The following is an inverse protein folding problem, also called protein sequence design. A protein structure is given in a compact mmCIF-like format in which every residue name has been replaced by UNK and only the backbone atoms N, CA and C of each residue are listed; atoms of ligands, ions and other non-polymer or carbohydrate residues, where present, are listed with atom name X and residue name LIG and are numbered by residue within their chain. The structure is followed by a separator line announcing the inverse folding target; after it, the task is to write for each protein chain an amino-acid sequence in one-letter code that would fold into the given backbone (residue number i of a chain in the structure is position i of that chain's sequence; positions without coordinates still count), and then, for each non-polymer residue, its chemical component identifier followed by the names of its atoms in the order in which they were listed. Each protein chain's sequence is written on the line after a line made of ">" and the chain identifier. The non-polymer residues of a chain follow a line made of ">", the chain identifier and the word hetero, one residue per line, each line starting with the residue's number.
data_IF_396565475285
#
_entry.id   IF_396565475285
#
_cell.length_a   1.000
_cell.length_b   1.000
_cell.length_c   1.000
_cell.angle_alpha   90.00
_cell.angle_beta   90.00
_cell.angle_gamma   90.00
#
_symmetry.space_group_name_H-M   'P 1'
#
loop_
_entity.id
_entity.type
_entity.pdbx_description
1 polymer ?
#
# COMPACT_ATOMS: atom_id res chain seq x y z
N UNK A 1 -4.31 51.60 -40.93
CA UNK A 1 -3.32 50.83 -40.14
C UNK A 1 -3.45 50.07 -38.80
N UNK A 2 -3.92 48.45 -38.89
CA UNK A 2 -4.53 47.90 -37.75
C UNK A 2 -4.15 47.82 -36.38
N UNK A 3 -5.20 48.41 -35.46
CA UNK A 3 -4.95 48.20 -33.96
C UNK A 3 -4.82 46.35 -33.07
N UNK A 4 -4.22 45.74 -34.38
CA UNK A 4 -3.61 44.35 -33.23
C UNK A 4 -2.30 43.87 -34.07
N UNK A 5 -2.05 44.58 -34.05
CA UNK A 5 -0.02 44.90 -33.93
C UNK A 5 0.50 45.36 -33.03
N UNK A 6 -0.04 46.22 -31.59
CA UNK A 6 0.19 46.94 -30.67
C UNK A 6 0.40 46.27 -29.30
N UNK A 7 -0.55 45.07 -29.92
CA UNK A 7 -0.75 44.49 -28.65
C UNK A 7 0.30 43.24 -28.14
N UNK A 8 1.57 42.54 -29.26
CA UNK A 8 2.00 41.30 -29.35
C UNK A 8 3.41 41.79 -28.76
N UNK A 9 3.62 43.08 -28.79
CA UNK A 9 5.23 44.01 -28.49
C UNK A 9 5.00 43.61 -26.25
N UNK A 10 3.97 44.68 -26.10
CA UNK A 10 3.83 44.78 -24.83
C UNK A 10 4.06 43.58 -24.00
N UNK A 11 4.14 42.36 -24.24
CA UNK A 11 3.83 41.38 -23.57
C UNK A 11 4.81 40.11 -23.31
N UNK A 12 5.85 40.77 -24.19
CA UNK A 12 7.42 39.81 -24.31
C UNK A 12 8.22 40.58 -23.11
N UNK A 13 8.29 42.23 -22.96
CA UNK A 13 8.88 42.63 -22.05
C UNK A 13 8.76 42.54 -20.57
N UNK A 14 7.55 41.91 -20.36
CA UNK A 14 7.44 41.40 -18.64
C UNK A 14 8.28 40.56 -18.68
N UNK A 15 7.98 39.41 -19.42
CA UNK A 15 9.41 38.14 -18.88
C UNK A 15 10.62 38.35 -18.70
N UNK A 16 11.23 39.45 -19.58
CA UNK A 16 12.66 39.28 -18.64
C UNK A 16 13.29 40.13 -17.92
N UNK A 17 12.09 40.89 -16.96
CA UNK A 17 12.87 41.47 -15.68
C UNK A 17 13.17 40.95 -14.51
N UNK A 18 12.45 39.70 -14.38
CA UNK A 18 12.57 39.12 -13.56
C UNK A 18 13.40 37.90 -12.88
N UNK A 19 14.49 38.22 -13.58
CA UNK A 19 16.00 37.36 -14.01
C UNK A 19 17.40 37.72 -12.96
N UNK A 20 17.30 38.88 -12.73
CA UNK A 20 18.14 39.96 -12.32
C UNK A 20 18.17 40.59 -10.75
N UNK A 21 17.67 39.90 -9.59
CA UNK A 21 18.02 40.12 -8.76
C UNK A 21 17.66 38.94 -7.43
N UNK A 22 19.03 38.37 -7.01
CA UNK A 22 19.23 37.23 -6.47
C UNK A 22 20.09 36.44 -5.93
N UNK A 23 21.50 37.14 -5.67
CA UNK A 23 22.39 36.69 -4.75
C UNK A 23 22.41 36.92 -3.30
N UNK A 24 21.74 36.10 -2.28
CA UNK A 24 21.11 36.34 -1.32
C UNK A 24 21.44 35.17 -0.47
N UNK A 25 21.70 34.11 0.52
CA UNK A 25 22.08 33.00 1.23
C UNK A 25 20.57 32.78 1.61
N UNK A 26 19.47 31.95 1.24
CA UNK A 26 18.78 32.11 1.59
C UNK A 26 18.68 30.24 1.94
N UNK A 27 18.16 29.52 2.97
CA UNK A 27 17.85 27.89 2.95
C UNK A 27 16.41 28.36 2.25
N UNK A 28 16.57 27.07 0.70
CA UNK A 28 15.79 26.71 0.10
C UNK A 28 14.64 25.65 0.75
N UNK A 29 13.71 26.68 1.70
CA UNK A 29 12.14 26.25 1.59
C UNK A 29 11.08 25.98 0.07
N UNK A 30 11.51 25.19 -0.49
CA UNK A 30 10.81 24.60 -1.68
C UNK A 30 9.41 25.07 -1.46
N UNK A 31 8.37 25.88 -1.23
CA UNK A 31 7.12 26.38 -1.22
C UNK A 31 6.26 25.47 -2.02
N UNK A 32 6.20 24.29 -2.36
CA UNK A 32 4.94 23.84 -3.09
C UNK A 32 3.75 24.84 -2.57
N UNK A 33 3.05 25.65 -3.63
CA UNK A 33 1.85 26.03 -3.22
C UNK A 33 0.46 25.25 -2.54
N UNK A 34 0.55 24.98 -1.46
CA UNK A 34 -0.12 24.60 -0.11
C UNK A 34 -0.89 25.42 -0.06
N UNK A 35 -2.47 25.27 -0.02
CA UNK A 35 -3.52 26.22 0.92
C UNK A 35 -3.30 26.05 1.64
N UNK A 36 -2.71 26.92 2.54
CA UNK A 36 -2.60 27.83 3.91
C UNK A 36 -2.84 27.00 5.11
N UNK A 37 -2.22 25.98 5.20
CA UNK A 37 -2.25 25.33 6.22
C UNK A 37 -2.55 23.44 6.06
N UNK A 38 -2.52 23.09 4.61
CA UNK A 38 -2.56 21.89 4.79
C UNK A 38 -1.12 20.68 4.56
N UNK A 39 -1.41 19.93 5.16
CA UNK A 39 -0.05 18.83 5.49
C UNK A 39 -0.36 17.94 4.34
N UNK A 40 0.92 18.20 3.34
CA UNK A 40 1.07 17.28 1.94
C UNK A 40 2.55 16.19 2.46
N UNK A 41 2.10 15.54 1.89
CA UNK A 41 3.24 14.06 1.82
C UNK A 41 3.62 13.47 0.37
N UNK A 42 5.23 13.86 -0.35
CA UNK A 42 5.09 12.55 -1.41
C UNK A 42 5.59 11.58 -1.37
N UNK A 43 5.58 10.24 -1.60
CA UNK A 43 6.37 9.34 -1.21
C UNK A 43 6.62 8.83 -2.59
N UNK A 44 8.34 8.64 -3.02
CA UNK A 44 8.70 7.64 -4.39
C UNK A 44 8.21 6.51 -3.69
N UNK A 45 7.79 5.85 -4.68
CA UNK A 45 7.95 4.07 -4.85
C UNK A 45 8.27 3.02 -5.65
N UNK A 46 9.23 2.56 -5.47
CA UNK A 46 9.31 1.60 -6.70
C UNK A 46 8.63 0.21 -6.47
N UNK A 47 7.67 0.00 -5.83
CA UNK A 47 7.02 -1.31 -6.49
C UNK A 47 5.38 -1.11 -6.46
N UNK A 48 5.07 -0.01 -6.30
CA UNK A 48 3.88 0.54 -7.14
C UNK A 48 3.76 0.37 -8.82
N UNK A 49 4.03 -0.38 -9.16
CA UNK A 49 3.61 -0.61 -10.45
C UNK A 49 2.99 -1.89 -11.50
N UNK A 50 2.76 -1.96 -12.77
CA UNK A 50 2.04 -2.96 -13.10
C UNK A 50 3.05 -4.32 -13.80
N UNK A 51 4.51 -4.49 -13.35
CA UNK A 51 5.78 -4.90 -13.79
C UNK A 51 5.55 -5.94 -12.00
N UNK A 52 5.23 -5.49 -11.17
CA UNK A 52 4.88 -6.08 -9.76
C UNK A 52 3.72 -6.43 -9.37
N UNK A 53 2.84 -6.27 -10.33
CA UNK A 53 0.67 -6.46 -10.14
C UNK A 53 0.18 -5.65 -8.80
N UNK A 54 1.29 -4.86 -8.77
CA UNK A 54 0.55 -3.30 -7.27
C UNK A 54 0.36 -2.55 -8.14
N UNK A 55 -0.41 -2.70 -9.48
CA UNK A 55 -0.86 -1.79 -10.24
C UNK A 55 -2.25 -0.73 -9.81
N UNK A 56 -2.92 -1.21 -9.15
CA UNK A 56 -4.34 -0.22 -8.03
C UNK A 56 -3.87 -0.77 -7.08
N UNK A 57 -5.23 -0.31 -5.96
CA UNK A 57 -5.37 -1.01 -5.01
C UNK A 57 -6.52 -1.73 -4.13
N UNK A 58 -7.04 -2.37 -5.17
CA UNK A 58 -7.99 -3.10 -4.90
C UNK A 58 -7.23 -4.83 -4.45
N UNK A 59 -7.47 -4.99 -2.91
CA UNK A 59 -7.12 -6.11 -2.78
C UNK A 59 -7.62 -7.10 -2.87
N UNK A 60 -8.53 -7.53 -3.51
CA UNK A 60 -8.74 -8.97 -4.31
C UNK A 60 -8.15 -9.15 -5.87
N UNK A 61 -7.46 -8.07 -6.37
CA UNK A 61 -6.50 -7.83 -7.62
C UNK A 61 -4.89 -8.30 -7.26
N UNK A 62 -4.49 -9.69 -8.08
CA UNK A 62 -3.39 -10.27 -7.66
C UNK A 62 -2.43 -9.49 -6.49
N UNK A 63 -1.88 -8.80 -6.46
CA UNK A 63 -0.93 -8.35 -5.31
C UNK A 63 -1.13 -6.71 -4.65
N UNK A 64 -2.01 -6.27 -5.26
CA UNK A 64 -2.84 -5.21 -5.08
C UNK A 64 -2.67 -4.58 -3.48
N UNK A 65 -3.37 -5.55 -2.76
CA UNK A 65 -3.40 -5.73 -1.82
C UNK A 65 -2.47 -5.23 -0.45
N UNK A 66 -1.21 -5.35 -1.40
CA UNK A 66 0.03 -4.58 -0.72
C UNK A 66 0.01 -3.28 -0.74
N UNK A 67 -0.09 -2.84 -2.00
CA UNK A 67 -0.37 -1.21 -1.90
C UNK A 67 -1.75 -0.69 -0.91
N UNK A 68 -3.35 -1.59 -0.71
CA UNK A 68 -4.04 -0.82 0.07
C UNK A 68 -3.68 -1.18 1.63
N UNK A 69 -2.51 -2.09 1.77
CA UNK A 69 -2.78 -2.32 3.27
C UNK A 69 -1.23 -1.14 3.65
N UNK A 70 -0.64 -0.91 2.91
CA UNK A 70 0.55 -0.14 2.94
C UNK A 70 0.44 1.32 3.06
N UNK A 71 -0.26 1.86 2.06
CA UNK A 71 -0.73 3.06 2.46
C UNK A 71 -2.01 3.54 3.06
N UNK A 72 -2.85 2.30 3.81
CA UNK A 72 -4.04 2.87 4.38
C UNK A 72 -5.27 3.00 4.61
N UNK A 73 -5.69 2.22 2.99
CA UNK A 73 -6.74 2.49 2.52
C UNK A 73 -7.36 1.08 3.15
N UNK A 74 -7.44 0.50 3.03
CA UNK A 74 -7.81 -0.83 3.87
C UNK A 74 -7.05 -1.57 4.73
N UNK A 75 -8.20 -2.09 5.57
CA UNK A 75 -7.29 -2.67 6.84
C UNK A 75 -8.03 -4.25 6.86
N UNK A 76 -7.49 -5.50 7.47
CA UNK A 76 -7.73 -6.73 8.12
C UNK A 76 -8.05 -6.55 9.30
N UNK A 77 -8.75 -7.86 9.74
CA UNK A 77 -9.61 -8.36 10.40
C UNK A 77 -8.55 -8.25 11.52
N UNK A 78 -7.28 -8.95 11.60
CA UNK A 78 -6.09 -9.22 12.71
C UNK A 78 -4.78 -8.68 11.92
N UNK A 79 -4.11 -7.55 12.60
CA UNK A 79 -2.94 -7.29 12.30
C UNK A 79 -1.54 -7.87 12.87
N UNK A 80 0.01 -7.72 12.34
CA UNK A 80 0.99 -8.62 12.66
C UNK A 80 1.95 -7.73 13.50
N UNK A 81 2.09 -8.14 14.97
CA UNK A 81 3.49 -6.93 15.69
C UNK A 81 4.37 -6.95 15.22
N UNK A 82 5.62 -6.71 15.46
CA UNK A 82 6.63 -6.20 14.74
C UNK A 82 7.34 -7.69 15.43
N UNK A 83 7.03 -8.36 15.96
CA UNK A 83 7.22 -10.11 16.03
C UNK A 83 6.63 -11.22 15.94
N UNK A 84 5.63 -10.68 14.78
CA UNK A 84 4.66 -11.56 13.93
C UNK A 84 3.65 -12.37 14.94
N UNK A 85 3.86 -11.70 15.67
CA UNK A 85 2.22 -12.32 16.44
C UNK A 85 1.07 -11.70 15.97
N UNK A 86 0.06 -12.38 16.03
CA UNK A 86 -1.37 -11.62 15.73
C UNK A 86 -2.10 -11.02 16.52
N UNK A 87 -2.25 -10.00 16.19
CA UNK A 87 -3.05 -9.01 17.32
C UNK A 87 -4.17 -8.57 16.52
N UNK A 88 -5.06 -7.99 17.07
CA UNK A 88 -6.54 -7.55 17.03
C UNK A 88 -6.35 -6.42 15.99
N UNK A 89 -7.27 -5.98 15.73
CA UNK A 89 -7.59 -5.12 14.55
C UNK A 89 -8.87 -4.75 14.39
N UNK A 90 -9.35 -4.58 13.09
CA UNK A 90 -10.77 -4.66 12.72
C UNK A 90 -11.95 -6.24 13.66
N UNK A 91 -11.06 -7.33 13.56
CA UNK A 91 -11.75 -7.99 15.13
C UNK A 91 -11.05 -7.52 16.38
N UNK A 92 -11.63 -7.47 17.10
CA UNK A 92 -11.53 -7.52 18.42
C UNK A 92 -11.43 -8.43 19.36
N UNK A 93 -11.62 -9.81 19.28
CA UNK A 93 -11.76 -11.16 19.54
C UNK A 93 -12.14 -11.80 18.82
N UNK A 94 -11.89 -12.95 19.01
CA UNK A 94 -11.83 -13.84 17.93
C UNK A 94 -11.98 -15.21 18.99
N UNK A 95 -12.57 -16.69 18.73
CA UNK A 95 -12.72 -17.93 18.94
C UNK A 95 -12.57 -19.32 18.09
N UNK A 96 -12.01 -20.09 17.77
CA UNK A 96 -11.71 -21.27 17.65
C UNK A 96 -12.61 -22.03 18.16
N UNK A 97 -14.11 -22.48 17.92
CA UNK A 97 -14.89 -22.69 18.81
C UNK A 97 -14.74 -24.51 17.98
N UNK A 98 -14.73 -24.62 17.04
CA UNK A 98 -14.44 -25.80 16.83
C UNK A 98 -13.16 -26.38 15.67
N UNK A 99 -13.15 -27.43 15.35
CA UNK A 99 -11.50 -27.55 14.27
C UNK A 99 -12.14 -27.05 12.75
N UNK A 100 -13.49 -26.44 12.51
CA UNK A 100 -14.28 -25.99 11.29
C UNK A 100 -14.44 -24.70 11.32
N UNK A 101 -14.56 -24.64 12.50
CA UNK A 101 -15.23 -23.44 12.88
C UNK A 101 -14.52 -21.74 13.87
N UNK A 102 -15.08 -20.75 13.45
CA UNK A 102 -13.82 -19.46 14.05
C UNK A 102 -15.28 -18.93 14.12
N UNK A 103 -15.57 -17.68 15.58
CA UNK A 103 -16.30 -16.96 15.57
C UNK A 103 -15.23 -15.64 15.58
N UNK A 104 -15.89 -14.48 15.35
CA UNK A 104 -14.87 -13.56 14.79
C UNK A 104 -16.09 -12.02 15.67
N UNK A 105 -15.72 -11.36 16.36
CA UNK A 105 -16.07 -10.13 17.31
C UNK A 105 -15.63 -9.07 16.28
N UNK A 106 -16.33 -7.96 15.79
CA UNK A 106 -15.78 -7.41 14.89
C UNK A 106 -16.05 -5.55 15.60
N UNK A 107 -14.96 -4.69 15.77
CA UNK A 107 -15.09 -3.26 16.06
C UNK A 107 -16.59 -2.77 15.83
N UNK A 108 -16.91 -1.98 16.92
CA UNK A 108 -17.92 -1.14 17.00
C UNK A 108 -17.78 0.07 16.30
N UNK A 109 -18.47 0.64 15.62
CA UNK A 109 -18.50 2.13 14.95
C UNK A 109 -17.67 2.28 14.06
N UNK A 110 -17.02 0.84 13.17
CA UNK A 110 -15.98 1.51 11.94
C UNK A 110 -17.11 1.69 10.86
N UNK A 111 -16.70 2.89 10.09
CA UNK A 111 -17.19 3.23 8.40
C UNK A 111 -15.94 2.54 7.41
N UNK A 112 -16.39 2.41 6.46
CA UNK A 112 -15.72 2.17 5.04
C UNK A 112 -15.78 3.70 4.85
N UNK A 113 -15.05 4.35 3.96
CA UNK A 113 -14.78 5.69 3.06
C UNK A 113 -16.09 5.82 2.17
N UNK A 114 -16.57 4.83 1.71
CA UNK A 114 -18.37 5.00 1.38
C UNK A 114 -19.15 5.56 2.09
N UNK A 115 -19.18 5.37 3.35
CA UNK A 115 -19.93 6.25 4.68
C UNK A 115 -20.86 4.58 5.32
N UNK A 116 -20.64 3.66 4.29
CA UNK A 116 -21.46 2.72 5.20
C UNK A 116 -20.75 2.22 6.07
N UNK A 117 -21.50 1.52 7.40
CA UNK A 117 -20.81 0.49 8.26
C UNK A 117 -20.42 -0.51 8.23
N UNK A 118 -19.46 -0.74 9.13
CA UNK A 118 -18.77 -2.40 9.00
C UNK A 118 -19.23 -3.07 10.22
N UNK A 119 -20.39 -4.00 9.63
CA UNK A 119 -21.11 -5.17 10.05
C UNK A 119 -20.20 -6.54 9.72
N UNK A 120 -21.26 -7.35 10.74
CA UNK A 120 -20.45 -8.77 9.92
C UNK A 120 -20.79 -8.85 8.63
N UNK A 121 -22.06 -8.43 8.06
CA UNK A 121 -22.73 -9.15 6.74
C UNK A 121 -21.87 -8.35 5.22
N UNK A 122 -21.33 -6.65 5.89
CA UNK A 122 -20.39 -6.25 5.13
C UNK A 122 -19.23 -7.05 4.92
N UNK A 123 -18.29 -7.47 6.20
CA UNK A 123 -17.17 -8.54 6.08
C UNK A 123 -17.68 -9.38 5.48
N UNK A 124 -19.10 -9.86 5.59
CA UNK A 124 -19.19 -11.38 5.16
C UNK A 124 -19.00 -11.59 3.41
N UNK A 125 -19.72 -10.22 2.94
CA UNK A 125 -20.06 -9.59 1.74
C UNK A 125 -18.29 -9.77 0.81
N UNK A 126 -17.26 -9.18 1.74
CA UNK A 126 -15.87 -8.80 1.09
C UNK A 126 -15.58 -10.21 1.11
N UNK A 127 -15.50 -11.15 2.39
CA UNK A 127 -14.52 -12.04 1.82
C UNK A 127 -15.13 -13.36 1.54
N UNK A 128 -16.29 -13.23 0.90
CA UNK A 128 -17.31 -14.03 -0.25
C UNK A 128 -16.66 -13.26 -1.38
N UNK A 129 -16.46 -12.25 -1.93
CA UNK A 129 -15.97 -11.78 -3.13
C UNK A 129 -14.62 -11.64 -3.45
N UNK A 130 -14.04 -11.63 -2.13
CA UNK A 130 -12.35 -12.26 -2.20
C UNK A 130 -12.05 -13.89 -2.56
N UNK A 131 -12.85 -14.94 -2.29
CA UNK A 131 -12.75 -16.47 -2.38
C UNK A 131 -13.44 -16.15 -3.93
N UNK A 132 -14.43 -15.48 -4.13
CA UNK A 132 -14.94 -15.62 -5.38
C UNK A 132 -13.66 -15.46 -6.43
N UNK A 133 -13.01 -14.13 -6.33
CA UNK A 133 -11.90 -13.49 -7.19
C UNK A 133 -10.51 -13.43 -6.93
N UNK A 134 -10.08 -13.99 -5.86
CA UNK A 134 -8.60 -14.27 -5.80
C UNK A 134 -8.41 -15.40 -5.50
N UNK A 135 -7.38 -16.14 -6.02
CA UNK A 135 -7.26 -17.67 -6.23
C UNK A 135 -6.46 -18.27 -5.15
N UNK A 136 -5.76 -17.36 -4.69
CA UNK A 136 -4.58 -17.79 -3.39
C UNK A 136 -5.53 -17.71 -2.07
N UNK A 137 -6.46 -16.36 -1.68
CA UNK A 137 -7.33 -16.80 -0.74
C UNK A 137 -8.15 -17.56 -0.81
N UNK A 138 -8.98 -17.83 -1.71
CA UNK A 138 -9.60 -19.81 -1.72
C UNK A 138 -9.10 -20.18 -1.29
N UNK A 139 -7.76 -20.44 -1.83
CA UNK A 139 -6.67 -21.90 -1.02
C UNK A 139 -6.81 -21.72 -0.51
N UNK A 140 -6.02 -20.50 0.49
CA UNK A 140 -5.95 -20.01 1.50
C UNK A 140 -6.29 -20.37 2.90
N UNK A 141 -7.90 -19.92 2.51
CA UNK A 141 -8.67 -19.44 3.54
C UNK A 141 -9.98 -20.67 3.68
N UNK A 142 -9.86 -21.30 2.69
CA UNK A 142 -10.98 -22.78 2.57
C UNK A 142 -12.38 -22.71 3.39
N UNK A 143 -12.79 -21.29 3.14
CA UNK A 143 -13.83 -20.55 3.62
C UNK A 143 -15.31 -21.93 3.17
N UNK A 144 -15.81 -22.30 3.64
CA UNK A 144 -17.30 -23.23 3.02
C UNK A 144 -18.29 -22.64 2.82
N UNK A 145 -18.48 -21.69 3.91
CA UNK A 145 -19.83 -20.73 4.59
C UNK A 145 -19.38 -19.50 5.75
N UNK A 146 -20.61 -18.93 5.44
CA UNK A 146 -20.41 -17.83 6.40
C UNK A 146 -21.57 -17.28 7.67
N UNK A 147 -22.17 -17.14 8.56
CA UNK A 147 -22.66 -16.25 8.98
C UNK A 147 -22.49 -14.96 9.88
N UNK A 148 -23.62 -14.31 9.46
CA UNK A 148 -23.37 -12.99 10.37
C UNK A 148 -24.70 -12.10 10.98
N UNK A 149 -24.48 -12.06 12.02
CA UNK A 149 -25.14 -11.50 13.35
C UNK A 149 -24.93 -10.28 13.84
N UNK A 150 -25.10 -9.08 13.70
CA UNK A 150 -24.45 -7.73 13.89
C UNK A 150 -23.07 -7.77 13.58
N UNK A 151 -22.08 -7.79 14.59
CA UNK A 151 -20.96 -7.57 14.61
C UNK A 151 -20.44 -8.83 14.67
N UNK A 152 -21.44 -10.04 14.84
CA UNK A 152 -20.35 -11.12 15.13
C UNK A 152 -20.40 -11.82 13.91
N UNK A 153 -19.01 -12.57 13.28
CA UNK A 153 -19.12 -13.14 11.93
C UNK A 153 -18.83 -14.55 12.32
N UNK A 154 -19.36 -15.34 11.75
CA UNK A 154 -18.81 -17.00 11.89
C UNK A 154 -18.25 -17.64 10.87
N UNK A 155 -17.19 -18.45 10.87
CA UNK A 155 -16.74 -18.82 9.80
C UNK A 155 -16.98 -20.08 10.08
N UNK A 156 -17.08 -21.36 8.43
CA UNK A 156 -16.86 -22.39 8.66
C UNK A 156 -16.16 -22.73 7.61
N UNK A 157 -14.90 -23.54 7.76
CA UNK A 157 -14.38 -24.36 6.83
C UNK A 157 -14.38 -25.40 6.46
N UNK A 158 -13.60 -25.67 4.70
CA UNK A 158 -14.22 -26.93 4.26
C UNK A 158 -13.14 -28.13 5.25
N UNK A 159 -11.89 -27.63 5.61
CA UNK A 159 -10.91 -28.30 6.23
C UNK A 159 -10.66 -27.91 7.79
N UNK A 160 -9.89 -28.56 8.63
CA UNK A 160 -9.11 -27.62 9.82
C UNK A 160 -8.58 -26.84 9.06
N UNK A 161 -8.72 -25.45 9.70
CA UNK A 161 -7.79 -24.20 9.27
C UNK A 161 -7.37 -23.74 10.81
N UNK A 162 -6.36 -24.24 11.39
CA UNK A 162 -5.58 -23.51 12.54
C UNK A 162 -5.24 -22.52 12.64
N UNK A 163 -4.37 -22.08 11.05
CA UNK A 163 -3.92 -20.93 10.34
C UNK A 163 -4.50 -19.64 9.94
N UNK A 164 -6.01 -20.15 9.99
CA UNK A 164 -7.29 -18.91 9.74
C UNK A 164 -6.40 -17.70 9.81
N UNK A 165 -6.29 -17.21 10.96
CA UNK A 165 -6.26 -15.78 10.91
C UNK A 165 -5.46 -15.39 10.86
N UNK A 166 -4.02 -16.43 10.61
CA UNK A 166 -2.96 -15.62 9.80
C UNK A 166 -3.13 -15.29 8.27
N UNK A 167 -3.93 -15.92 7.35
CA UNK A 167 -4.38 -15.90 6.22
C UNK A 167 -5.44 -14.40 5.88
N UNK A 168 -6.30 -14.02 7.14
CA UNK A 168 -7.24 -13.15 6.95
C UNK A 168 -5.94 -12.04 7.19
N UNK A 169 -4.69 -12.35 7.75
CA UNK A 169 -3.81 -10.70 8.54
C UNK A 169 -3.22 -10.31 7.16
N UNK A 170 -3.49 -11.21 5.92
CA UNK A 170 -2.34 -11.51 4.79
C UNK A 170 -2.99 -9.91 3.79
N UNK A 171 -2.59 -9.24 3.25
CA UNK A 171 -2.94 -8.07 2.43
C UNK A 171 -3.71 -7.98 1.71
N UNK A 172 -4.12 -9.22 1.02
CA UNK A 172 -5.31 -9.74 -0.05
C UNK A 172 -6.15 -9.62 0.87
N UNK A 173 -6.80 -9.64 2.48
CA UNK A 173 -7.59 -9.87 3.09
C UNK A 173 -8.03 -8.59 3.69
N UNK A 174 -7.76 -7.56 2.91
CA UNK A 174 -8.30 -6.17 3.54
C UNK A 174 -9.57 -6.27 3.20
N UNK A 175 -10.70 -5.23 4.61
CA UNK A 175 -11.70 -5.68 4.47
C UNK A 175 -12.28 -4.33 3.45
N UNK A 176 -13.20 -4.07 2.27
CA UNK A 176 -13.73 -3.49 1.85
C UNK A 176 -15.09 -3.31 1.22
N UNK A 177 -15.57 -2.11 1.47
CA UNK A 177 -16.72 -2.06 0.52
C UNK A 177 -16.71 -2.33 -0.35
N UNK A 178 -17.55 -3.81 -0.81
CA UNK A 178 -17.85 -4.18 -2.00
C UNK A 178 -19.05 -3.72 -3.02
N UNK A 179 -20.28 -3.25 -2.28
CA UNK A 179 -21.19 -2.85 -2.66
C UNK A 179 -21.00 -1.00 -3.51
N UNK A 180 -19.87 -0.50 -3.23
CA UNK A 180 -19.43 0.86 -3.53
C UNK A 180 -18.80 0.53 -4.91
N UNK A 181 -18.27 -0.86 -5.03
CA UNK A 181 -18.18 -1.09 -6.90
C UNK A 181 -16.17 -0.93 -6.43
N UNK A 182 -15.30 -1.07 -7.79
CA UNK A 182 -14.22 -0.68 -7.73
C UNK A 182 -13.35 -0.07 -8.82
N UNK A 183 -14.44 1.17 -9.17
CA UNK A 183 -13.86 1.87 -10.42
C UNK A 183 -12.42 2.57 -10.40
N UNK A 184 -12.08 3.01 -11.68
CA UNK A 184 -10.50 2.49 -11.46
C UNK A 184 -9.59 2.47 -10.76
N UNK A 185 -9.92 0.83 -10.48
CA UNK A 185 -9.15 0.30 -8.94
C UNK A 185 -8.74 1.22 -8.05
N UNK A 186 -10.25 1.78 -7.60
CA UNK A 186 -9.93 2.23 -6.16
C UNK A 186 -11.15 1.57 -5.65
N UNK A 187 -11.14 1.69 -4.09
CA UNK A 187 -11.67 0.68 -3.28
C UNK A 187 -11.77 1.35 -1.70
N UNK A 188 -13.11 1.55 -1.51
CA UNK A 188 -13.66 2.43 -0.42
C UNK A 188 -13.00 1.19 1.21
N UNK A 189 -11.93 1.73 1.51
CA UNK A 189 -11.81 0.93 2.94
C UNK A 189 -11.70 1.57 4.32
N UNK A 190 -11.61 0.61 4.91
CA UNK A 190 -11.47 1.41 6.39
C UNK A 190 -10.36 2.40 6.96
N UNK A 191 -9.46 2.28 6.22
CA UNK A 191 -8.05 2.94 6.80
C UNK A 191 -8.46 4.63 6.70
N UNK A 192 -7.00 4.88 7.17
CA UNK A 192 -7.01 6.02 7.97
C UNK A 192 -6.75 7.37 6.35
N UNK A 193 -6.77 6.78 5.04
CA UNK A 193 -6.43 7.69 3.85
C UNK A 193 -7.31 6.82 2.86
N UNK A 194 -8.30 7.60 2.37
CA UNK A 194 -9.39 7.35 0.82
C UNK A 194 -8.03 7.55 -0.31
N UNK A 195 -8.41 6.86 -1.26
CA UNK A 195 -7.75 6.81 -2.72
C UNK A 195 -8.67 7.65 -3.02
N UNK A 196 -8.38 9.05 -4.02
CA UNK A 196 -9.15 9.62 -4.72
C UNK A 196 -8.95 9.75 -6.28
N UNK A 197 -7.37 8.98 -7.05
CA UNK A 197 -6.97 9.37 -7.96
C UNK A 197 -5.73 8.12 -8.00
N UNK A 198 -6.05 7.32 -8.76
CA UNK A 198 -4.76 5.71 -8.77
C UNK A 198 -4.74 5.49 -10.63
N UNK A 199 -3.34 6.29 -10.92
CA UNK A 199 -2.73 5.96 -12.30
C UNK A 199 -2.25 4.85 -12.25
N UNK A 200 -2.11 3.42 -12.81
CA UNK A 200 -1.32 3.23 -13.22
C UNK A 200 0.25 3.56 -13.29
N UNK A 201 1.41 2.77 -12.70
CA UNK A 201 2.52 3.47 -13.18
C UNK A 201 2.96 5.02 -13.24
N UNK A 202 2.31 6.09 -12.75
CA UNK A 202 2.42 7.11 -12.33
C UNK A 202 2.00 7.66 -10.99
N UNK A 203 0.97 7.40 -10.26
CA UNK A 203 0.82 7.89 -8.95
C UNK A 203 -0.02 7.53 -8.32
N UNK A 204 -0.67 7.53 -6.88
CA UNK A 204 -1.77 7.54 -6.22
C UNK A 204 -1.68 8.46 -5.36
N UNK A 205 -3.47 9.34 -5.46
CA UNK A 205 -3.59 10.59 -4.49
C UNK A 205 -4.52 9.91 -3.77
N UNK A 206 -4.27 10.14 -2.17
CA UNK A 206 -4.88 10.00 -1.25
C UNK A 206 -5.24 11.02 -0.14
N UNK A 207 -6.41 10.96 0.40
CA UNK A 207 -6.67 12.19 1.17
C UNK A 207 -7.07 11.28 2.95
N UNK A 208 -6.96 12.38 3.53
CA UNK A 208 -7.19 11.99 5.12
C UNK A 208 -9.05 11.55 5.55
N UNK A 209 -8.61 10.34 6.03
CA UNK A 209 -10.27 10.10 6.26
C UNK A 209 -10.96 11.09 7.40
N UNK A 210 -11.48 11.81 7.30
CA UNK A 210 -11.97 12.64 8.82
C UNK A 210 -12.86 11.30 9.65
N UNK A 211 -13.15 10.47 9.20
CA UNK A 211 -14.08 9.89 10.35
C UNK A 211 -13.36 8.40 10.79
N UNK A 212 -12.17 8.25 10.48
CA UNK A 212 -11.37 6.98 10.72
C UNK A 212 -11.26 6.62 12.33
N UNK A 213 -11.81 5.38 12.48
CA UNK A 213 -12.29 4.99 13.81
C UNK A 213 -10.99 4.88 14.44
N UNK A 214 -9.61 4.92 14.44
CA UNK A 214 -8.46 4.75 15.05
C UNK A 214 -8.02 5.84 15.14
N UNK A 215 -8.85 6.84 15.34
CA UNK A 215 -7.87 8.54 15.49
C UNK A 215 -7.55 9.23 14.40
N UNK A 216 -7.70 10.67 14.51
CA UNK A 216 -6.82 11.66 13.71
C UNK A 216 -5.93 11.04 12.42
N UNK A 217 -5.78 11.17 10.92
CA UNK A 217 -4.92 11.00 10.09
C UNK A 217 -3.99 12.47 10.61
N UNK A 218 -2.46 12.43 10.85
CA UNK A 218 -2.11 13.90 10.64
C UNK A 218 -1.58 14.99 9.40
N UNK A 219 -1.20 13.70 8.14
CA UNK A 219 -1.27 14.27 7.20
C UNK A 219 -2.87 14.20 6.19
N UNK A 220 -3.10 15.72 5.77
CA UNK A 220 -4.08 15.89 4.60
C UNK A 220 -4.13 15.14 2.99
N UNK A 221 -3.43 14.86 2.73
CA UNK A 221 -3.05 14.65 1.75
C UNK A 221 -1.90 13.77 1.51
N UNK A 222 -1.51 12.35 0.96
CA UNK A 222 -0.28 12.16 0.47
C UNK A 222 -0.83 12.10 -0.52
N UNK A 223 0.75 11.91 -1.99
CA UNK A 223 0.57 11.38 -3.14
C UNK A 223 1.88 10.15 -3.39
N UNK A 224 1.46 9.31 -4.01
CA UNK A 224 2.23 8.01 -3.92
C UNK A 224 2.98 7.82 -5.39
N UNK A 225 4.35 8.52 -5.63
CA UNK A 225 4.74 8.04 -7.22
C UNK A 225 5.56 6.91 -7.39
N UNK A 226 5.00 6.71 -8.63
CA UNK A 226 6.10 5.43 -9.24
C UNK A 226 7.06 5.98 -9.41
N UNK A 227 7.90 5.12 -8.95
CA UNK A 227 9.55 5.65 -9.61
C UNK A 227 10.43 4.39 -9.48
N UNK A 228 10.63 3.68 -10.67
CA UNK A 228 10.97 2.44 -10.60
C UNK A 228 12.29 2.22 -10.71
N UNK A 229 13.24 2.96 -11.20
CA UNK A 229 14.69 3.49 -10.87
C UNK A 229 14.89 3.94 -9.47
N UNK A 230 16.40 3.05 -9.01
CA UNK A 230 16.27 3.50 -7.83
C UNK A 230 17.76 4.39 -7.51
N UNK A 231 18.12 4.88 -8.85
CA UNK A 231 18.77 5.92 -8.59
C UNK A 231 18.64 6.96 -9.19
N UNK A 232 17.15 7.08 -9.12
CA UNK A 232 15.83 8.09 -9.50
C UNK A 232 15.47 8.49 -8.58
N UNK A 233 14.89 7.41 -7.57
CA UNK A 233 14.24 7.39 -6.79
C UNK A 233 15.37 8.10 -5.63
N UNK A 234 16.28 7.66 -5.49
CA UNK A 234 17.66 8.55 -4.40
C UNK A 234 17.98 9.79 -5.13
N UNK A 235 17.59 10.78 -5.74
CA UNK A 235 17.88 11.73 -6.51
C UNK A 235 16.78 12.64 -5.98
N UNK A 236 15.76 12.13 -6.41
CA UNK A 236 14.23 12.72 -5.94
C UNK A 236 14.03 12.94 -4.33
N UNK A 237 14.58 11.91 -3.45
CA UNK A 237 14.46 11.96 -2.44
C UNK A 237 16.02 13.09 -1.59
N UNK A 238 17.21 13.18 -2.42
CA UNK A 238 18.22 14.17 -2.10
C UNK A 238 17.87 15.84 -2.68
N UNK A 239 16.95 15.70 -4.17
CA UNK A 239 16.66 17.31 -4.39
C UNK A 239 15.06 17.73 -3.51
N UNK A 240 14.69 16.68 -2.85
CA UNK A 240 13.33 17.01 -1.91
C UNK A 240 12.12 17.31 -2.73
N UNK A 241 12.33 16.65 -3.69
CA UNK A 241 10.75 16.30 -4.47
C UNK A 241 9.76 15.25 -4.19
N UNK A 242 10.56 14.02 -3.63
CA UNK A 242 9.91 13.72 -2.86
C UNK A 242 9.92 13.92 -1.13
N UNK A 243 9.71 13.46 -0.38
CA UNK A 243 10.19 13.33 1.13
C UNK A 243 9.87 12.47 2.11
N UNK A 244 9.61 11.05 1.13
CA UNK A 244 9.73 9.83 1.88
C UNK A 244 10.00 8.93 0.44
N UNK A 245 11.06 7.46 0.88
CA UNK A 245 10.99 6.80 -0.30
C UNK A 245 10.80 5.17 0.38
N UNK A 246 10.18 4.29 -0.43
CA UNK A 246 9.76 2.66 -0.40
C UNK A 246 10.74 2.16 -1.27
N UNK A 247 11.44 1.21 -1.18
CA UNK A 247 12.20 0.28 -1.94
C UNK A 247 13.20 0.96 -2.34
N UNK A 248 13.87 1.48 -1.70
CA UNK A 248 15.04 1.98 -2.09
C UNK A 248 16.38 0.83 -2.10
N UNK A 249 16.83 0.79 -3.38
CA UNK A 249 17.99 -0.07 -3.18
C UNK A 249 19.26 0.32 -2.02
N UNK A 250 19.90 -1.23 -1.73
CA UNK A 250 20.60 -1.06 -0.81
C UNK A 250 21.84 -0.28 -0.70
N UNK A 251 22.55 -0.70 -2.39
CA UNK A 251 23.60 0.44 -2.82
C UNK A 251 23.50 2.11 -2.47
N UNK A 252 21.96 2.51 -2.40
CA UNK A 252 22.14 4.01 -2.12
C UNK A 252 22.24 4.57 -0.63
N UNK A 253 21.83 3.64 0.14
CA UNK A 253 21.59 3.99 1.72
C UNK A 253 22.60 4.68 1.65
N UNK A 254 24.49 4.38 1.84
CA UNK A 254 25.01 5.04 2.65
C UNK A 254 25.65 6.85 2.11
N UNK A 255 23.99 7.72 1.29
CA UNK A 255 24.21 8.63 0.74
C UNK A 255 23.43 9.29 1.54
N UNK A 256 22.16 8.10 2.52
CA UNK A 256 21.20 9.14 3.36
C UNK A 256 21.60 9.04 4.60
N UNK A 257 22.95 7.78 4.97
CA UNK A 257 23.36 7.57 6.33
C UNK A 257 24.32 9.53 7.12
N UNK A 258 22.91 10.22 7.15
CA UNK A 258 23.35 11.71 8.26
C UNK A 258 22.26 11.95 9.17
N UNK A 259 22.37 13.05 9.63
CA UNK A 259 21.67 13.46 10.20
C UNK A 259 20.00 14.59 9.70
N UNK A 260 20.03 14.38 8.62
CA UNK A 260 18.98 15.04 7.32
C UNK A 260 17.94 13.82 7.12
N UNK A 261 17.95 12.49 7.25
CA UNK A 261 17.58 11.44 6.96
C UNK A 261 17.13 10.73 8.44
N UNK A 262 15.98 9.89 8.17
CA UNK A 262 15.42 8.66 9.37
C UNK A 262 15.17 7.27 8.77
N UNK A 263 15.86 6.35 8.68
CA UNK A 263 15.70 4.72 8.60
C UNK A 263 14.14 4.92 9.08
N UNK A 264 13.28 3.66 8.30
CA UNK A 264 12.86 3.20 9.29
C UNK A 264 12.55 1.28 8.64
N UNK A 265 13.72 0.51 9.77
CA UNK A 265 13.65 -0.36 9.11
C UNK A 265 13.19 -1.81 10.60
N UNK A 266 12.50 -2.54 10.10
CA UNK A 266 11.92 -3.38 10.96
C UNK A 266 12.79 -4.78 10.37
N UNK A 267 12.60 -6.11 11.22
CA UNK A 267 12.63 -7.62 10.92
C UNK A 267 11.29 -8.38 9.92
N UNK A 268 11.73 -8.55 9.43
CA UNK A 268 10.82 -9.69 8.56
C UNK A 268 10.51 -11.06 8.49
N UNK A 269 9.75 -11.66 7.93
CA UNK A 269 9.70 -13.08 7.78
C UNK A 269 10.31 -13.50 5.97
N UNK A 270 10.77 -12.12 5.39
CA UNK A 270 11.03 -11.92 4.08
C UNK A 270 12.16 -12.67 3.94
N UNK A 271 12.18 -13.98 2.90
CA UNK A 271 13.94 -14.77 2.94
C UNK A 271 13.94 -14.52 1.76
N UNK A 272 15.03 -14.50 0.83
CA UNK A 272 15.93 -14.75 -0.51
C UNK A 272 16.35 -15.86 -0.49
N UNK A 273 16.16 -16.50 -1.68
CA UNK A 273 16.55 -17.64 -1.89
C UNK A 273 16.86 -18.41 -3.31
N UNK A 274 17.52 -18.91 -3.70
CA UNK A 274 17.92 -19.11 -4.95
C UNK A 274 17.01 -20.60 -4.93
N UNK A 275 16.29 -20.28 -6.64
CA UNK A 275 15.49 -21.60 -6.64
C UNK A 275 16.40 -22.56 -8.00
N UNK A 276 16.77 -23.41 -7.89
CA UNK A 276 17.77 -24.02 -9.27
C UNK A 276 16.52 -24.65 -9.88
N UNK A 277 17.23 -25.18 -11.27
CA UNK A 277 16.36 -25.64 -12.03
C UNK A 277 17.38 -26.91 -12.04
N UNK A 278 16.15 -27.97 -11.75
CA UNK A 278 16.56 -29.42 -12.15
C UNK A 278 16.50 -30.61 -12.77
N UNK A 279 15.73 -29.90 -13.99
CA UNK A 279 15.39 -29.79 -15.42
C UNK A 279 16.82 -31.12 -16.26
N UNK A 280 16.53 -32.16 -16.99
CA UNK A 280 17.80 -32.87 -17.30
C UNK A 280 18.55 -31.87 -18.21
N UNK A 281 18.06 -30.56 -19.08
CA UNK A 281 18.46 -30.17 -19.73
C UNK A 281 19.94 -29.12 -18.90
N UNK A 282 19.42 -28.78 -18.03
CA UNK A 282 20.01 -27.83 -16.74
C UNK A 282 21.02 -28.27 -16.31
N UNK A 283 22.50 -27.15 -16.44
CA UNK A 283 23.51 -27.51 -15.56
C UNK A 283 23.56 -27.77 -14.01
N UNK A 284 22.19 -26.85 -13.28
CA UNK A 284 21.92 -27.82 -12.44
C UNK A 284 21.54 -29.01 -12.12
N UNK A 285 20.89 -29.68 -13.02
CA UNK A 285 20.77 -30.60 -12.75
C UNK A 285 22.20 -31.85 -12.29
N UNK A 286 22.90 -31.64 -12.56
CA UNK A 286 24.09 -32.30 -11.65
C UNK A 286 24.19 -31.93 -10.05
N UNK A 287 24.19 -32.87 -9.35
CA UNK A 287 24.49 -32.31 -7.88
C UNK A 287 25.75 -31.96 -7.48
N UNK A 288 26.58 -31.69 -8.31
CA UNK A 288 28.20 -31.02 -7.70
C UNK A 288 28.07 -29.82 -8.23
N UNK A 289 27.12 -29.49 -9.27
CA UNK A 289 26.97 -27.79 -9.56
C UNK A 289 26.21 -27.39 -8.21
N UNK A 290 25.02 -27.92 -8.40
CA UNK A 290 24.19 -27.18 -6.72
C UNK A 290 25.16 -27.11 -5.51
N UNK A 291 26.25 -28.04 -5.16
CA UNK A 291 26.71 -28.20 -4.14
C UNK A 291 27.98 -26.95 -4.23
N UNK A 292 28.41 -26.80 -5.40
CA UNK A 292 29.74 -25.54 -5.59
C UNK A 292 28.78 -24.33 -5.53
N UNK A 293 27.32 -24.35 -6.07
CA UNK A 293 26.54 -22.63 -5.99
C UNK A 293 26.27 -22.24 -4.55
N UNK A 294 25.85 -23.91 -3.88
CA UNK A 294 25.81 -23.71 -2.22
C UNK A 294 26.92 -23.05 -1.64
N UNK A 295 27.78 -23.28 -1.85
CA UNK A 295 29.27 -23.27 -1.02
C UNK A 295 29.44 -21.48 -1.75
N UNK A 296 29.73 -21.41 -2.92
CA UNK A 296 30.03 -20.02 -3.30
C UNK A 296 28.78 -18.65 -3.29
N UNK A 297 27.74 -18.68 -2.12
CA UNK A 297 27.10 -17.80 -1.51
C UNK A 297 27.23 -17.64 -0.20
N UNK A 298 27.65 -16.76 0.23
CA UNK A 298 27.86 -16.04 1.63
C UNK A 298 26.40 -15.73 1.94
#
# INVERSE_FOLDING_TARGET
>A
MNAKKLIGTALSVVLCASMLAGCGNQKNETETTTEKGKKTLVIGDTTFNSSNEENNVNPHDAYSGWACIRYGIGETLVKYSDTMEIEPWLAKEWENVDELTWKITLQDNVKFSSGRDMDAEAVKECLEHLTENHERAKNDLKIDSMEADGQILTIHTSEPKPALLNYLGDPYGCIIDVDAGFDDGIVAGTGPYIAVDCQSDDHLTLVKNEDYWNGTPKIDELTIRTITDGSTLANALQSGEIQAAYGMAYESYPLFENDAYTFSQISTSRCFFGKMNFDESSVCADPAVRKAVAMGID
#
